data_IF_729082751663
#
_entry.id   IF_729082751663
#
_cell.length_a   1.000
_cell.length_b   1.000
_cell.length_c   1.000
_cell.angle_alpha   90.00
_cell.angle_beta   90.00
_cell.angle_gamma   90.00
#
_symmetry.space_group_name_H-M   'P 1'
#
loop_
_entity.id
_entity.type
_entity.pdbx_description
1 polymer ?
#
# COMPACT_ATOMS: atom_id res chain seq x y z
N UNK A 1 17.93 1.36 -29.20
CA UNK A 1 16.83 1.36 -29.08
C UNK A 1 16.61 -0.07 -27.89
N UNK A 2 16.61 0.15 -26.32
CA UNK A 2 15.98 -0.78 -25.55
C UNK A 2 16.01 -0.47 -24.05
N UNK A 3 14.99 0.66 -23.80
CA UNK A 3 14.42 1.16 -22.85
C UNK A 3 13.38 1.00 -22.50
N UNK A 4 12.33 0.53 -23.36
CA UNK A 4 10.93 -0.09 -23.09
C UNK A 4 10.66 -1.79 -22.43
N UNK A 5 11.41 -2.37 -22.85
CA UNK A 5 11.31 -3.92 -22.15
C UNK A 5 11.67 -3.87 -20.47
N UNK A 6 12.93 -3.04 -20.35
CA UNK A 6 13.52 -2.96 -19.17
C UNK A 6 12.17 -2.50 -18.04
N UNK A 7 11.92 -1.07 -18.70
CA UNK A 7 10.89 -0.54 -17.84
C UNK A 7 9.70 -1.27 -17.31
N UNK A 8 8.89 -1.80 -18.24
CA UNK A 8 7.98 -2.96 -17.76
C UNK A 8 8.21 -3.81 -16.87
N UNK A 9 9.35 -4.91 -16.69
CA UNK A 9 9.80 -5.72 -15.99
C UNK A 9 10.06 -4.57 -14.59
N UNK A 10 10.58 -3.53 -14.41
CA UNK A 10 10.76 -2.94 -13.12
C UNK A 10 9.23 -2.18 -12.85
N UNK A 11 8.73 -2.32 -13.79
CA UNK A 11 7.27 -1.56 -13.31
C UNK A 11 6.46 -2.57 -12.49
N UNK A 12 6.49 -3.68 -13.09
CA UNK A 12 5.84 -4.79 -12.26
C UNK A 12 6.25 -5.63 -11.34
N UNK A 13 8.13 -5.13 -10.72
CA UNK A 13 8.69 -5.10 -9.50
C UNK A 13 8.21 -4.22 -8.62
N UNK A 14 7.82 -3.27 -8.88
CA UNK A 14 7.82 -1.66 -8.10
C UNK A 14 5.87 -1.56 -7.72
N UNK A 15 5.42 -2.17 -8.92
CA UNK A 15 3.99 -2.18 -8.40
C UNK A 15 3.27 -2.68 -7.21
N UNK A 16 4.17 -4.25 -6.99
CA UNK A 16 3.69 -4.84 -6.07
C UNK A 16 4.54 -4.81 -4.69
N UNK A 17 5.11 -3.10 -4.48
CA UNK A 17 6.17 -2.92 -3.25
C UNK A 17 5.90 -1.45 -2.76
N UNK A 18 5.75 -1.22 -1.39
CA UNK A 18 5.47 -0.24 -0.75
C UNK A 18 6.92 0.37 -0.69
N UNK A 19 7.46 1.26 -1.68
CA UNK A 19 8.87 1.96 -1.75
C UNK A 19 8.67 3.22 -1.60
N UNK A 20 9.89 3.89 -0.79
CA UNK A 20 9.80 5.58 -0.34
C UNK A 20 10.54 5.94 -1.91
N UNK A 21 10.59 7.47 -2.49
CA UNK A 21 11.46 7.93 -3.26
C UNK A 21 13.04 7.01 -3.23
N UNK A 22 13.43 7.38 -2.18
CA UNK A 22 14.54 7.12 -1.99
C UNK A 22 15.12 5.82 -2.33
N UNK A 23 14.23 4.52 -1.74
CA UNK A 23 14.44 3.29 -1.98
C UNK A 23 14.24 2.81 -3.82
N UNK A 24 13.52 3.96 -4.35
CA UNK A 24 13.42 3.78 -6.03
C UNK A 24 14.41 3.85 -6.52
N UNK A 25 14.97 5.49 -5.96
CA UNK A 25 16.20 6.21 -6.80
C UNK A 25 17.52 4.94 -6.29
N UNK A 26 17.52 4.36 -5.12
CA UNK A 26 18.84 2.97 -4.93
C UNK A 26 18.61 1.96 -5.45
N UNK A 27 17.15 1.23 -6.29
CA UNK A 27 17.38 0.48 -7.54
C UNK A 27 17.27 0.54 -8.49
N UNK A 28 17.00 2.47 -8.44
CA UNK A 28 17.12 2.55 -10.00
C UNK A 28 18.93 2.90 -10.19
N UNK A 29 19.73 2.93 -10.03
CA UNK A 29 21.37 2.84 -9.52
C UNK A 29 21.70 1.27 -9.47
N UNK A 30 20.63 0.59 -8.82
CA UNK A 30 21.63 -1.08 -8.30
C UNK A 30 21.23 -1.53 -10.08
N UNK A 31 20.24 -1.01 -10.75
CA UNK A 31 19.65 -1.40 -12.12
C UNK A 31 20.81 -1.04 -13.29
N UNK A 32 21.70 -0.24 -12.68
CA UNK A 32 22.82 0.05 -13.89
C UNK A 32 22.12 2.08 -14.71
N UNK A 33 20.84 2.40 -13.65
CA UNK A 33 20.29 3.75 -14.39
C UNK A 33 20.74 4.99 -13.55
N UNK A 34 22.18 5.25 -13.79
CA UNK A 34 22.24 6.87 -13.37
C UNK A 34 21.64 7.96 -13.77
N UNK A 35 20.52 8.25 -12.66
CA UNK A 35 19.58 8.98 -13.38
C UNK A 35 19.00 10.01 -11.96
N UNK A 36 18.99 11.62 -12.42
CA UNK A 36 18.39 12.40 -11.38
C UNK A 36 16.94 11.87 -11.14
N UNK A 37 17.11 12.48 -9.88
CA UNK A 37 15.77 12.20 -8.91
C UNK A 37 14.64 12.63 -9.77
N UNK A 38 14.43 13.72 -10.36
CA UNK A 38 13.25 14.17 -11.34
C UNK A 38 13.23 13.49 -12.63
N UNK A 39 13.95 12.88 -13.10
CA UNK A 39 13.97 12.02 -14.01
C UNK A 39 13.29 10.77 -13.92
N UNK A 40 13.80 9.98 -12.68
CA UNK A 40 13.08 9.03 -12.08
C UNK A 40 11.87 8.93 -11.73
N UNK A 41 11.36 10.17 -11.41
CA UNK A 41 10.14 10.56 -10.87
C UNK A 41 9.32 10.72 -12.56
N UNK A 42 9.73 11.27 -13.66
CA UNK A 42 9.27 11.24 -14.72
C UNK A 42 8.97 10.15 -15.63
N UNK A 43 9.91 9.12 -15.06
CA UNK A 43 10.22 7.24 -15.71
C UNK A 43 8.66 7.16 -15.02
N UNK A 44 8.96 7.03 -13.55
CA UNK A 44 7.63 6.43 -12.89
C UNK A 44 6.21 6.68 -13.11
N UNK A 45 6.33 8.42 -13.50
CA UNK A 45 4.73 8.77 -13.86
C UNK A 45 4.21 8.11 -15.60
N UNK A 46 5.91 8.21 -16.44
CA UNK A 46 5.23 7.48 -17.83
C UNK A 46 4.65 6.11 -17.45
N UNK A 47 5.07 5.36 -16.59
CA UNK A 47 4.65 3.64 -16.41
C UNK A 47 3.37 4.26 -15.20
N UNK A 48 2.82 4.69 -15.25
CA UNK A 48 1.50 5.32 -14.10
C UNK A 48 1.77 4.82 -12.98
N UNK A 49 3.10 4.91 -12.36
CA UNK A 49 3.64 4.48 -10.84
C UNK A 49 3.19 6.24 -10.11
N UNK A 50 2.62 6.71 -9.18
CA UNK A 50 2.50 7.89 -8.30
C UNK A 50 2.79 6.84 -7.14
N UNK A 51 3.12 8.00 -6.11
CA UNK A 51 3.61 8.12 -4.75
C UNK A 51 2.40 8.82 -4.26
N UNK A 52 1.92 8.26 -3.31
CA UNK A 52 1.19 8.05 -1.90
C UNK A 52 1.68 8.55 -0.90
N UNK A 53 0.84 9.99 -0.11
CA UNK A 53 1.17 9.61 1.11
C UNK A 53 0.80 8.77 2.12
N UNK A 54 1.53 7.91 2.84
CA UNK A 54 0.67 6.90 3.79
C UNK A 54 -0.01 7.64 4.80
N UNK A 55 -0.96 7.07 4.67
CA UNK A 55 -2.15 7.63 5.87
C UNK A 55 -2.07 6.90 7.22
N UNK A 56 -1.85 7.28 8.45
CA UNK A 56 -1.72 7.47 9.36
C UNK A 56 -2.51 6.54 9.83
N UNK A 57 -2.39 4.84 10.20
CA UNK A 57 -3.16 3.99 10.70
C UNK A 57 -2.65 3.92 12.31
N UNK A 58 -3.32 3.40 13.24
CA UNK A 58 -3.18 2.64 14.35
C UNK A 58 -2.10 1.44 14.22
N UNK A 59 -1.18 1.49 14.90
CA UNK A 59 -0.35 0.31 14.55
C UNK A 59 -1.38 -0.95 15.41
N UNK A 60 -1.05 -2.26 14.75
CA UNK A 60 -2.00 -3.33 14.92
C UNK A 60 -0.97 -4.77 15.26
N UNK A 61 -0.87 -5.00 16.74
CA UNK A 61 -0.15 -5.84 17.02
C UNK A 61 -0.32 -7.44 15.83
N UNK A 62 0.68 -8.28 16.19
CA UNK A 62 0.70 -9.85 15.25
C UNK A 62 -1.21 -10.38 15.64
N UNK A 63 -1.52 -10.16 17.32
CA UNK A 63 -2.35 -10.84 17.99
C UNK A 63 -4.13 -10.07 17.39
N UNK A 64 -3.82 -8.45 17.47
CA UNK A 64 -5.18 -7.69 17.14
C UNK A 64 -5.04 -8.22 15.05
N UNK A 65 -4.37 -8.50 15.10
CA UNK A 65 -4.21 -9.38 13.16
C UNK A 65 -4.92 -10.76 13.56
N UNK A 66 -4.61 -11.14 13.74
CA UNK A 66 -5.26 -12.80 14.17
C UNK A 66 -6.52 -12.58 14.56
N UNK A 67 -6.76 -11.80 15.87
CA UNK A 67 -7.75 -11.77 15.87
C UNK A 67 -9.20 -11.18 15.28
N UNK A 68 -8.55 -9.79 14.63
CA UNK A 68 -9.66 -9.78 13.34
C UNK A 68 -9.50 -10.43 11.80
N UNK A 69 -9.03 -11.11 11.67
CA UNK A 69 -8.86 -12.07 10.58
C UNK A 69 -9.90 -13.35 10.88
N UNK A 70 -9.79 -13.97 12.21
CA UNK A 70 -10.46 -14.87 12.66
C UNK A 70 -12.04 -14.84 12.72
N UNK A 71 -12.00 -13.09 13.25
CA UNK A 71 -13.57 -12.95 13.41
C UNK A 71 -13.81 -12.40 11.96
N UNK A 72 -13.32 -12.02 11.27
CA UNK A 72 -14.19 -12.23 9.73
C UNK A 72 -14.64 -13.06 8.83
N UNK A 73 -12.85 -14.39 9.20
CA UNK A 73 -13.69 -15.45 8.74
C UNK A 73 -14.94 -16.33 9.20
N UNK A 74 -15.13 -16.11 10.85
CA UNK A 74 -16.24 -16.56 11.21
C UNK A 74 -17.65 -15.74 10.60
N UNK A 75 -17.23 -14.60 10.36
CA UNK A 75 -18.53 -13.87 10.10
C UNK A 75 -18.49 -13.45 8.09
N UNK A 76 -17.68 -14.33 7.62
CA UNK A 76 -17.59 -14.43 6.20
C UNK A 76 -19.10 -13.96 5.68
N UNK A 77 -19.83 -14.52 5.76
CA UNK A 77 -20.89 -15.47 5.34
C UNK A 77 -22.21 -15.08 5.73
N UNK A 78 -21.79 -13.78 6.77
CA UNK A 78 -23.69 -13.29 7.31
C UNK A 78 -24.26 -12.37 6.28
N UNK A 79 -25.88 -12.89 6.59
CA UNK A 79 -26.64 -12.48 5.86
C UNK A 79 -26.70 -11.07 6.41
N UNK A 80 -27.59 -10.07 5.38
CA UNK A 80 -28.29 -8.82 6.10
C UNK A 80 -28.71 -9.00 7.53
N UNK A 81 -29.90 -9.96 7.19
CA UNK A 81 -30.63 -10.18 8.79
C UNK A 81 -29.80 -10.78 9.97
N UNK A 82 -28.64 -10.69 9.30
CA UNK A 82 -27.33 -11.19 10.43
C UNK A 82 -26.99 -10.12 11.18
N UNK A 83 -26.36 -9.34 10.09
CA UNK A 83 -26.02 -7.92 10.40
C UNK A 83 -26.51 -7.00 11.33
N UNK A 84 -28.22 -7.26 11.00
CA UNK A 84 -29.31 -6.28 11.55
C UNK A 84 -29.33 -6.50 13.18
N UNK A 85 -28.73 -7.98 13.71
CA UNK A 85 -28.54 -8.37 15.21
C UNK A 85 -27.84 -7.75 15.31
N UNK A 86 -26.41 -6.97 15.29
CA UNK A 86 -25.26 -6.02 15.77
C UNK A 86 -25.55 -4.91 16.14
N UNK A 87 -24.67 -4.25 17.56
CA UNK A 87 -25.42 -3.08 17.53
C UNK A 87 -24.03 -2.85 17.92
N UNK A 88 -23.05 -1.87 17.44
CA UNK A 88 -22.16 -1.29 17.58
C UNK A 88 -22.35 0.14 18.79
N UNK A 89 -21.13 0.39 19.69
CA UNK A 89 -21.29 1.41 20.49
C UNK A 89 -19.56 1.38 20.52
N UNK A 90 -19.52 2.75 20.40
CA UNK A 90 -17.85 3.17 20.58
C UNK A 90 -17.84 4.66 21.64
N UNK A 91 -16.64 4.79 21.93
CA UNK A 91 -16.77 6.17 23.40
C UNK A 91 -15.55 6.96 22.45
N UNK A 92 -16.16 8.60 22.37
CA UNK A 92 -15.31 9.26 21.98
C UNK A 92 -15.12 10.00 23.23
N UNK A 93 -14.24 11.31 23.10
CA UNK A 93 -13.45 12.16 24.08
C UNK A 93 -14.09 13.30 23.40
N UNK A 94 -15.10 13.79 24.17
CA UNK A 94 -15.84 15.20 23.51
C UNK A 94 -14.89 15.99 24.48
N UNK A 95 -13.70 17.35 23.99
CA UNK A 95 -13.45 18.27 24.79
C UNK A 95 -14.10 19.41 24.43
N UNK A 96 -14.96 20.28 25.19
CA UNK A 96 -15.57 21.33 25.48
C UNK A 96 -14.63 22.41 25.60
#
# INVERSE_FOLDING_TARGET
MQISGCLTGFARKMANSILTAKEVHLKLEELGYSMSYQSAINVLHSVEIFAEIKKKKPLLTAQHKKARLAWAKKHQYWTIHDWRRVIFSDETKINV
#
